data_IF_481404352710
#
_entry.id   IF_481404352710
#
_cell.length_a   1.000
_cell.length_b   1.000
_cell.length_c   1.000
_cell.angle_alpha   90.00
_cell.angle_beta   90.00
_cell.angle_gamma   90.00
#
_symmetry.space_group_name_H-M   'P 1'
#
loop_
_entity.id
_entity.type
_entity.pdbx_description
1 polymer ?
#
# COMPACT_ATOMS: atom_id res chain seq x y z
N UNK A 1 -38.93 44.04 45.39
CA UNK A 1 -37.42 43.52 44.64
C UNK A 1 -37.31 42.02 44.42
N UNK A 2 -37.68 41.69 42.87
CA UNK A 2 -37.29 40.59 42.29
C UNK A 2 -36.26 39.86 41.45
N UNK A 3 -35.37 38.83 42.06
CA UNK A 3 -34.13 38.79 41.38
C UNK A 3 -34.61 38.60 39.12
N UNK A 4 -33.69 38.91 38.68
CA UNK A 4 -33.53 38.96 37.22
C UNK A 4 -32.72 37.78 37.27
N UNK A 5 -33.59 36.67 36.50
CA UNK A 5 -32.89 35.53 35.96
C UNK A 5 -31.64 36.14 34.68
N UNK A 6 -30.53 36.05 34.93
CA UNK A 6 -29.72 36.21 33.78
C UNK A 6 -29.75 35.01 32.38
N UNK A 7 -29.75 35.09 31.17
CA UNK A 7 -30.29 34.04 30.62
C UNK A 7 -29.03 33.67 30.41
N UNK A 8 -28.16 32.93 30.82
CA UNK A 8 -26.67 32.51 30.04
C UNK A 8 -26.91 31.82 28.72
N UNK A 9 -26.96 32.48 27.30
CA UNK A 9 -26.54 31.66 26.69
C UNK A 9 -25.79 29.98 26.82
N UNK A 10 -26.00 29.42 26.60
CA UNK A 10 -25.58 28.36 26.65
C UNK A 10 -23.91 28.39 25.51
N UNK A 11 -22.76 27.84 26.62
CA UNK A 11 -21.78 27.06 25.68
C UNK A 11 -21.46 26.99 23.98
N UNK A 12 -21.64 27.59 23.51
CA UNK A 12 -21.69 27.02 21.97
C UNK A 12 -20.37 26.10 21.73
N UNK A 13 -21.03 24.94 21.79
CA UNK A 13 -19.66 23.53 21.99
C UNK A 13 -19.73 23.96 20.19
N UNK A 14 -17.22 24.43 20.23
CA UNK A 14 -17.04 24.32 19.23
C UNK A 14 -17.02 22.69 18.65
N UNK A 15 -17.68 22.74 17.95
CA UNK A 15 -17.55 20.93 17.49
C UNK A 15 -16.38 21.09 16.38
N UNK A 16 -15.08 19.99 16.91
CA UNK A 16 -14.24 19.16 16.72
C UNK A 16 -14.44 17.70 15.60
N UNK A 17 -14.08 17.89 14.48
CA UNK A 17 -14.16 16.40 13.65
C UNK A 17 -12.87 16.02 13.33
N UNK A 18 -12.65 14.98 13.35
CA UNK A 18 -11.74 14.10 12.74
C UNK A 18 -12.10 12.99 11.67
N UNK A 19 -11.00 12.77 10.68
CA UNK A 19 -11.44 11.68 9.88
C UNK A 19 -10.34 10.42 9.64
N UNK A 20 -10.28 9.67 9.58
CA UNK A 20 -9.20 8.61 8.92
C UNK A 20 -9.41 8.03 8.06
N UNK A 21 -8.98 8.42 6.94
CA UNK A 21 -8.31 8.26 5.49
C UNK A 21 -8.03 7.13 5.25
N UNK A 22 -8.31 6.00 4.51
CA UNK A 22 -7.50 4.92 4.53
C UNK A 22 -6.95 4.96 2.83
N UNK A 23 -6.30 5.21 2.20
CA UNK A 23 -6.38 5.78 0.98
C UNK A 23 -5.34 4.58 0.06
N UNK A 24 -6.03 3.34 -1.12
CA UNK A 24 -5.28 2.74 -1.76
C UNK A 24 -4.23 2.78 -2.02
N UNK A 25 -2.70 2.43 -1.93
CA UNK A 25 -1.79 2.87 -2.75
C UNK A 25 -2.03 2.00 -4.10
N UNK A 26 -1.76 2.11 -5.29
CA UNK A 26 -1.69 1.63 -6.75
C UNK A 26 -0.33 1.88 -7.16
N UNK A 27 -0.16 1.07 -7.88
CA UNK A 27 2.17 1.10 -8.31
C UNK A 27 2.12 -0.37 -9.27
N UNK A 28 3.10 -0.23 -10.08
CA UNK A 28 3.35 -1.38 -11.15
C UNK A 28 5.07 -1.35 -10.98
N UNK A 29 5.35 -2.35 -11.55
CA UNK A 29 6.79 -2.64 -11.75
C UNK A 29 6.69 -3.82 -12.88
N UNK A 30 7.81 -3.24 -14.05
CA UNK A 30 7.93 -3.74 -15.15
C UNK A 30 8.99 -4.81 -15.19
N UNK A 31 8.87 -5.76 -14.88
CA UNK A 31 9.82 -7.21 -15.45
C UNK A 31 9.78 -7.13 -17.00
N UNK A 32 11.67 -7.20 -16.97
CA UNK A 32 11.89 -7.68 -18.74
C UNK A 32 13.03 -8.79 -18.49
N UNK A 33 12.69 -9.87 -19.19
CA UNK A 33 13.16 -11.33 -18.75
C UNK A 33 13.97 -10.92 -20.45
N UNK A 34 15.63 -10.29 -20.52
CA UNK A 34 16.20 -10.47 -21.69
C UNK A 34 16.72 -12.32 -21.72
N UNK A 35 16.66 -12.53 -22.87
CA UNK A 35 17.74 -14.26 -23.04
C UNK A 35 16.82 -15.20 -22.51
N UNK A 36 15.66 -15.47 -22.56
CA UNK A 36 14.56 -16.25 -22.12
C UNK A 36 14.64 -17.59 -22.20
N UNK A 37 15.34 -18.19 -23.71
CA UNK A 37 15.47 -19.36 -23.97
C UNK A 37 17.34 -19.85 -23.22
N UNK A 38 17.52 -18.73 -23.04
CA UNK A 38 19.24 -19.21 -22.14
C UNK A 38 18.59 -18.89 -20.75
N UNK A 39 17.97 -18.59 -20.29
CA UNK A 39 17.00 -18.47 -18.69
C UNK A 39 16.71 -20.23 -18.47
N UNK A 40 15.78 -20.38 -19.77
CA UNK A 40 15.09 -21.46 -19.33
C UNK A 40 15.71 -22.73 -19.54
N UNK A 41 17.08 -22.46 -20.72
CA UNK A 41 18.30 -23.71 -20.74
C UNK A 41 18.91 -24.07 -19.14
N UNK A 42 19.21 -22.79 -18.58
CA UNK A 42 20.24 -22.69 -17.26
C UNK A 42 19.23 -23.06 -16.29
N UNK A 43 18.40 -22.94 -15.48
CA UNK A 43 17.95 -22.77 -14.83
C UNK A 43 17.20 -23.96 -14.31
N UNK A 44 17.43 -24.74 -13.11
CA UNK A 44 17.36 -26.01 -12.54
C UNK A 44 15.37 -25.98 -12.06
N UNK A 45 15.27 -27.20 -12.65
CA UNK A 45 13.71 -27.25 -12.68
C UNK A 45 13.53 -27.07 -11.33
N UNK A 46 11.89 -26.38 -11.00
CA UNK A 46 11.27 -25.81 -9.96
C UNK A 46 12.53 -24.78 -9.15
N UNK A 47 13.45 -24.22 -9.39
CA UNK A 47 14.16 -22.91 -9.05
C UNK A 47 13.64 -21.55 -9.74
N UNK A 48 13.50 -20.55 -9.06
CA UNK A 48 13.34 -19.30 -9.96
C UNK A 48 14.43 -18.33 -9.94
N UNK A 49 14.09 -17.02 -10.67
CA UNK A 49 14.90 -16.15 -10.45
C UNK A 49 14.57 -14.90 -10.12
N UNK A 50 14.63 -14.06 -8.80
CA UNK A 50 13.98 -13.11 -8.29
C UNK A 50 14.07 -11.50 -9.11
N UNK A 51 12.90 -10.70 -9.07
CA UNK A 51 13.04 -9.58 -9.82
C UNK A 51 14.07 -9.00 -8.02
N UNK A 52 14.51 -7.73 -9.31
CA UNK A 52 14.69 -6.63 -8.10
C UNK A 52 13.60 -6.25 -7.56
N UNK A 53 14.21 -5.72 -5.92
CA UNK A 53 13.13 -5.33 -5.14
C UNK A 53 12.48 -3.98 -4.96
N UNK A 54 11.05 -4.26 -5.33
CA UNK A 54 10.08 -2.42 -5.37
C UNK A 54 9.14 -2.13 -4.24
N UNK A 55 8.68 -1.14 -3.96
CA UNK A 55 7.87 -0.42 -3.01
C UNK A 55 6.53 -0.21 -3.18
N UNK A 56 5.64 -0.56 -3.11
CA UNK A 56 4.05 -0.18 -3.66
C UNK A 56 3.62 -0.41 -1.95
N UNK A 57 2.45 0.69 -1.54
CA UNK A 57 1.92 0.33 -0.60
C UNK A 57 2.31 0.26 1.10
N UNK A 58 3.30 1.01 1.10
CA UNK A 58 4.43 0.90 2.14
C UNK A 58 4.91 -0.80 2.59
N UNK A 59 4.87 -1.77 1.49
CA UNK A 59 5.86 -2.86 1.34
C UNK A 59 6.27 -3.24 0.28
N UNK A 60 7.42 -3.69 0.82
CA UNK A 60 8.65 -4.11 -0.21
C UNK A 60 8.23 -5.73 -0.72
N UNK A 61 8.27 -5.55 -2.17
CA UNK A 61 8.22 -6.63 -2.55
C UNK A 61 9.23 -7.08 -3.54
N UNK A 62 8.90 -8.35 -4.39
CA UNK A 62 9.90 -8.71 -5.02
C UNK A 62 9.22 -10.14 -6.38
N UNK A 63 9.24 -9.81 -6.95
CA UNK A 63 8.64 -11.14 -7.99
C UNK A 63 9.92 -12.31 -8.28
N UNK A 64 9.03 -13.45 -8.26
CA UNK A 64 9.70 -14.56 -8.13
C UNK A 64 9.59 -15.66 -9.70
N UNK A 65 10.11 -15.70 -10.57
CA UNK A 65 10.07 -16.15 -12.04
C UNK A 65 10.81 -17.26 -12.03
N UNK A 66 9.78 -17.96 -12.73
CA UNK A 66 10.30 -19.84 -12.58
C UNK A 66 9.87 -20.24 -14.22
N UNK A 67 11.22 -20.33 -14.72
CA UNK A 67 11.52 -20.44 -16.36
C UNK A 67 11.02 -21.70 -16.62
N UNK A 68 11.40 -22.82 -15.45
CA UNK A 68 11.01 -24.23 -15.75
C UNK A 68 10.01 -24.76 -14.44
N UNK A 69 8.83 -25.08 -14.14
CA UNK A 69 7.67 -25.15 -13.30
C UNK A 69 7.39 -26.32 -13.62
N UNK A 70 7.97 -27.25 -14.30
CA UNK A 70 7.16 -28.62 -14.87
C UNK A 70 7.97 -29.79 -14.11
#
# INVERSE_FOLDING_TARGET
MSPAVGRGNPPSRSASSSTIVAETATGYHLLKINGYSLTKATTPTGSFLPSSPFTVGGHRWSIKYYPQWR
#
